data_IF_885881771065
#
_entry.id   IF_885881771065
#
_cell.length_a   1.000
_cell.length_b   1.000
_cell.length_c   1.000
_cell.angle_alpha   90.00
_cell.angle_beta   90.00
_cell.angle_gamma   90.00
#
_symmetry.space_group_name_H-M   'P 1'
#
loop_
_entity.id
_entity.type
_entity.pdbx_description
1 polymer ?
#
# COMPACT_ATOMS: atom_id res chain seq x y z
N UNK A 1 -7.83 -6.58 -3.36
CA UNK A 1 -9.15 -6.49 -2.89
C UNK A 1 -8.59 -5.27 -4.06
N UNK A 2 -9.43 -4.84 -5.22
CA UNK A 2 -9.81 -3.30 -5.75
C UNK A 2 -9.90 -2.45 -4.77
N UNK A 3 -9.43 -1.20 -5.13
CA UNK A 3 -9.97 0.28 -4.20
C UNK A 3 -9.71 1.13 -5.29
N UNK A 4 -10.86 1.80 -4.49
CA UNK A 4 -10.69 3.20 -6.04
C UNK A 4 -9.98 4.37 -5.37
N UNK A 5 -9.74 5.11 -6.13
CA UNK A 5 -9.26 6.00 -6.32
C UNK A 5 -10.38 7.26 -5.43
N UNK A 6 -10.18 7.84 -4.36
CA UNK A 6 -10.82 8.78 -3.44
C UNK A 6 -11.22 10.14 -4.37
N UNK A 7 -9.49 10.53 -4.21
CA UNK A 7 -9.37 12.13 -4.65
C UNK A 7 -8.31 12.46 -5.24
N UNK A 8 -7.49 13.25 -5.97
CA UNK A 8 -6.73 13.33 -6.44
C UNK A 8 -6.15 14.90 -6.94
N UNK A 9 -4.92 15.60 -6.62
CA UNK A 9 -4.36 16.64 -6.94
C UNK A 9 -3.16 16.47 -7.60
N UNK A 10 -2.01 17.56 -7.25
CA UNK A 10 -0.85 17.93 -8.52
C UNK A 10 -0.33 16.99 -7.76
N UNK A 11 -0.03 16.65 -6.45
CA UNK A 11 0.91 15.57 -5.74
C UNK A 11 0.33 13.70 -6.10
N UNK A 12 -0.71 13.70 -6.62
CA UNK A 12 -1.16 12.86 -6.74
C UNK A 12 -2.53 11.67 -6.80
N UNK A 13 -2.70 10.59 -6.81
CA UNK A 13 -3.58 9.99 -6.61
C UNK A 13 -4.17 9.26 -5.26
N UNK A 14 -5.21 9.05 -4.47
CA UNK A 14 -5.08 9.16 -3.10
C UNK A 14 -6.52 7.73 -3.11
N UNK A 15 -5.68 6.81 -2.17
CA UNK A 15 -6.76 5.62 -2.32
C UNK A 15 -6.10 5.30 -0.75
N UNK A 16 -7.60 4.75 -0.25
CA UNK A 16 -7.59 4.54 1.57
C UNK A 16 -7.82 3.14 1.29
N UNK A 17 -6.73 2.32 2.32
CA UNK A 17 -7.06 0.53 2.42
C UNK A 17 -6.88 0.50 4.07
N UNK A 18 -7.74 0.21 4.46
CA UNK A 18 -7.83 -0.88 5.65
C UNK A 18 -6.91 -1.62 6.37
N UNK A 19 -5.73 -0.85 6.90
CA UNK A 19 -4.60 -2.03 7.60
C UNK A 19 -5.28 -3.13 9.11
N UNK A 20 -6.16 -3.75 8.01
CA UNK A 20 -6.36 -4.81 9.02
C UNK A 20 -6.03 -5.96 9.23
N UNK A 21 -5.42 -6.35 9.96
CA UNK A 21 -4.68 -7.83 11.06
C UNK A 21 -4.24 -8.71 10.32
N UNK A 22 -5.06 -9.17 8.92
CA UNK A 22 -4.78 -9.87 7.78
C UNK A 22 -3.51 -9.39 6.68
N UNK A 23 -3.77 -8.34 6.40
CA UNK A 23 -3.00 -7.31 6.01
C UNK A 23 -1.80 -6.81 6.21
N UNK A 24 -1.55 -6.74 7.74
CA UNK A 24 -0.53 -6.32 8.52
C UNK A 24 0.61 -7.38 8.41
N UNK A 25 -0.03 -8.76 8.68
CA UNK A 25 0.47 -9.72 8.86
C UNK A 25 1.50 -10.16 7.45
N UNK A 26 0.40 -9.75 6.32
CA UNK A 26 0.82 -10.42 5.10
C UNK A 26 2.09 -9.12 4.63
N UNK A 27 1.92 -7.96 4.88
CA UNK A 27 2.92 -7.19 4.77
C UNK A 27 4.13 -7.05 5.47
N UNK A 28 4.08 -7.79 6.74
CA UNK A 28 5.23 -8.31 7.98
C UNK A 28 6.20 -9.22 7.41
N UNK A 29 5.63 -10.21 6.26
CA UNK A 29 5.95 -11.40 5.91
C UNK A 29 6.68 -11.45 4.46
N UNK A 30 5.61 -10.36 3.71
CA UNK A 30 6.25 -10.03 1.98
C UNK A 30 7.75 -8.77 2.27
N UNK A 31 8.07 -9.05 0.80
CA UNK A 31 9.18 -8.39 0.53
C UNK A 31 8.78 -7.03 -0.22
N UNK A 32 7.51 -7.44 -0.94
CA UNK A 32 7.08 -6.05 -1.92
C UNK A 32 5.52 -5.93 -1.55
N UNK A 33 4.94 -4.58 -1.95
CA UNK A 33 4.01 -4.20 -2.07
C UNK A 33 3.68 -3.74 -3.55
N UNK A 34 2.99 -4.77 -4.42
CA UNK A 34 2.94 -4.37 -5.90
C UNK A 34 1.48 -3.53 -6.01
N UNK A 35 1.73 -2.72 -6.15
CA UNK A 35 -0.07 -1.66 -6.61
C UNK A 35 0.04 -1.73 -8.10
N UNK A 36 -0.73 -2.27 -8.37
CA UNK A 36 -1.51 -2.79 -9.77
C UNK A 36 -2.37 -2.00 -10.41
N UNK A 37 -2.54 -0.83 -11.85
CA UNK A 37 -3.63 0.42 -11.60
C UNK A 37 -3.22 -0.13 -13.18
N UNK A 38 -4.59 0.42 -13.42
CA UNK A 38 -4.84 1.00 -15.31
C UNK A 38 -4.78 2.00 -15.56
N UNK A 39 -3.97 2.56 -16.52
CA UNK A 39 -3.65 4.29 -16.83
C UNK A 39 -4.91 4.38 -17.70
N UNK A 40 -4.77 5.91 -17.65
CA UNK A 40 -6.17 6.61 -18.55
C UNK A 40 -6.04 6.08 -19.93
N UNK A 41 -4.81 5.05 -20.46
CA UNK A 41 -4.46 4.79 -21.35
C UNK A 41 -5.29 3.21 -22.08
N UNK A 42 -5.69 2.52 -20.55
CA UNK A 42 -5.62 1.45 -20.12
C UNK A 42 -4.79 0.21 -20.84
N UNK A 43 -3.64 0.84 -20.28
CA UNK A 43 -2.34 -0.12 -19.88
C UNK A 43 -1.75 -0.21 -18.37
N UNK A 44 -2.24 -1.26 -18.35
CA UNK A 44 -1.58 -1.79 -16.88
C UNK A 44 -0.02 -1.35 -16.42
N UNK A 45 -0.23 -0.97 -15.46
CA UNK A 45 1.25 -0.43 -15.02
C UNK A 45 1.02 -1.00 -13.15
N UNK A 46 2.16 -1.27 -12.74
CA UNK A 46 2.47 -1.64 -11.53
C UNK A 46 3.59 -0.98 -10.85
N UNK A 47 3.43 -0.76 -9.30
CA UNK A 47 4.47 0.26 -8.82
C UNK A 47 5.12 -0.92 -7.86
N UNK A 48 5.97 -1.49 -7.83
CA UNK A 48 6.39 -2.05 -6.53
C UNK A 48 6.97 -1.19 -5.68
N UNK A 49 6.29 -1.80 -4.27
CA UNK A 49 6.81 -0.93 -2.98
C UNK A 49 7.96 -1.86 -2.22
N UNK A 50 8.86 -1.54 -1.75
CA UNK A 50 9.84 -2.13 -0.99
C UNK A 50 9.14 -2.49 0.55
N UNK A 51 9.12 -3.28 0.87
CA UNK A 51 8.82 -4.02 2.44
C UNK A 51 10.20 -4.04 3.87
N UNK A 52 10.88 -3.60 3.09
CA UNK A 52 12.10 -3.59 3.70
C UNK A 52 11.98 -2.44 4.86
N UNK A 53 12.28 -2.58 6.29
CA UNK A 53 11.89 -1.92 7.36
C UNK A 53 10.35 -1.85 7.90
N UNK A 54 9.53 -2.33 6.99
CA UNK A 54 8.28 -2.25 7.43
C UNK A 54 7.60 -2.82 8.63
N UNK A 55 8.12 -3.84 9.33
CA UNK A 55 7.96 -4.57 10.33
C UNK A 55 8.44 -4.11 11.16
N UNK A 56 9.64 -3.42 11.51
CA UNK A 56 10.86 -2.62 12.71
C UNK A 56 9.37 -1.56 12.66
N UNK A 57 9.31 -1.06 11.94
CA UNK A 57 8.31 0.56 11.63
C UNK A 57 6.82 0.41 12.57
N UNK A 58 6.18 -0.77 12.11
CA UNK A 58 5.06 -0.60 12.59
C UNK A 58 5.33 -1.70 14.08
N UNK A 59 6.00 -2.64 14.07
CA UNK A 59 5.90 -2.57 15.78
C UNK A 59 6.32 -1.23 16.52
N UNK A 60 7.41 -0.50 16.31
CA UNK A 60 7.64 0.84 16.64
C UNK A 60 6.11 1.51 16.97
N UNK A 61 5.23 1.66 15.97
CA UNK A 61 4.09 2.30 15.86
C UNK A 61 3.04 1.40 17.02
N UNK A 62 3.11 0.55 16.90
CA UNK A 62 2.27 -0.37 18.43
C UNK A 62 3.03 -0.15 20.04
N UNK A 63 4.11 0.30 19.85
CA UNK A 63 4.75 0.66 20.75
C UNK A 63 4.65 2.13 21.62
N UNK A 64 4.14 2.73 20.61
CA UNK A 64 3.43 4.19 21.00
C UNK A 64 1.96 4.47 21.31
N UNK A 65 1.26 3.53 20.95
CA UNK A 65 -0.21 3.60 21.36
C UNK A 65 -0.12 3.11 22.36
#
# INVERSE_FOLDING_TARGET
>A
KAVAIQTSDQNGAYAAVPLDKALITALKTGTNLNIGMESVTRKPVAIPLSLNGFTAAIDKLDAVQ
#
